data_IF_218660450589
#
_entry.id   IF_218660450589
#
_cell.length_a   1.000
_cell.length_b   1.000
_cell.length_c   1.000
_cell.angle_alpha   90.00
_cell.angle_beta   90.00
_cell.angle_gamma   90.00
#
_symmetry.space_group_name_H-M   'P 1'
#
loop_
_entity.id
_entity.type
_entity.pdbx_description
1 polymer ?
#
# COMPACT_ATOMS: atom_id res chain seq x y z
N UNK A 1 14.32 22.65 -10.37
CA UNK A 1 12.48 22.86 -10.80
C UNK A 1 11.92 24.30 -10.15
N UNK A 2 11.51 25.15 -11.03
CA UNK A 2 10.97 25.96 -10.24
C UNK A 2 9.34 26.18 -10.82
N UNK A 3 8.19 26.09 -10.31
CA UNK A 3 6.85 26.51 -10.01
C UNK A 3 6.81 28.00 -9.69
N UNK A 4 6.24 28.57 -10.77
CA UNK A 4 5.61 29.97 -10.53
C UNK A 4 4.19 30.05 -10.23
N UNK A 5 3.11 30.80 -10.04
CA UNK A 5 2.03 31.38 -10.00
C UNK A 5 1.35 31.19 -11.12
N UNK A 6 1.99 31.07 -12.64
CA UNK A 6 1.54 31.19 -13.46
C UNK A 6 1.21 29.63 -14.11
N UNK A 7 1.95 28.56 -13.59
CA UNK A 7 2.01 27.01 -13.30
C UNK A 7 0.32 26.84 -12.66
N UNK A 8 -0.03 27.14 -11.94
CA UNK A 8 -1.41 27.21 -11.36
C UNK A 8 -2.52 27.60 -11.84
N UNK A 9 -3.95 27.03 -11.64
CA UNK A 9 -5.08 27.60 -11.86
C UNK A 9 -5.76 27.79 -10.44
N UNK A 10 -6.15 28.65 -10.03
CA UNK A 10 -7.28 29.43 -9.26
C UNK A 10 -8.39 29.52 -9.85
N UNK A 11 -9.78 28.76 -9.19
CA UNK A 11 -10.73 29.09 -9.64
C UNK A 11 -11.05 29.49 -8.16
N UNK A 12 -11.92 31.14 -8.98
CA UNK A 12 -12.71 31.82 -7.63
C UNK A 12 -14.07 31.47 -7.48
N UNK A 13 -14.87 30.23 -8.55
CA UNK A 13 -16.12 29.72 -7.70
C UNK A 13 -15.86 28.82 -6.77
N UNK A 14 -14.79 28.17 -6.95
CA UNK A 14 -14.87 26.91 -5.98
C UNK A 14 -13.89 26.82 -4.96
N UNK A 15 -12.87 28.17 -5.12
CA UNK A 15 -12.04 28.34 -3.87
C UNK A 15 -10.36 27.22 -4.46
N UNK A 16 -10.78 26.33 -5.68
CA UNK A 16 -9.90 25.34 -5.81
C UNK A 16 -8.51 26.07 -6.43
N UNK A 17 -7.53 25.26 -6.30
CA UNK A 17 -5.68 25.84 -6.54
C UNK A 17 -5.46 24.32 -7.16
N UNK A 18 -5.05 23.98 -8.37
CA UNK A 18 -4.79 23.28 -8.99
C UNK A 18 -3.01 23.48 -9.58
N UNK A 19 -2.54 22.60 -10.31
CA UNK A 19 -1.35 22.64 -11.27
C UNK A 19 -1.99 22.53 -12.63
N UNK A 20 -2.07 23.49 -13.20
CA UNK A 20 -2.20 23.56 -14.48
C UNK A 20 -1.98 22.91 -15.72
N UNK A 21 -2.18 22.97 -16.95
CA UNK A 21 -1.56 22.20 -17.85
C UNK A 21 0.16 22.47 -17.92
N UNK A 22 0.27 23.82 -17.82
CA UNK A 22 1.54 24.28 -18.15
C UNK A 22 2.55 23.84 -17.20
N UNK A 23 1.94 24.00 -15.99
CA UNK A 23 2.52 23.56 -14.63
C UNK A 23 3.00 22.02 -14.58
N UNK A 24 2.10 21.12 -15.39
CA UNK A 24 1.85 20.23 -15.23
C UNK A 24 3.07 19.62 -16.53
N UNK A 25 3.37 19.99 -17.55
CA UNK A 25 4.08 20.11 -19.04
C UNK A 25 5.52 20.30 -17.96
N UNK A 26 5.36 21.11 -17.14
CA UNK A 26 6.63 21.58 -16.69
C UNK A 26 7.70 20.90 -15.70
N UNK A 27 6.40 20.73 -14.71
CA UNK A 27 6.72 18.89 -14.05
C UNK A 27 7.34 17.75 -14.59
N UNK A 28 6.79 17.37 -15.44
CA UNK A 28 6.78 16.32 -16.00
C UNK A 28 8.48 16.19 -16.96
N UNK A 29 8.63 17.65 -17.69
CA UNK A 29 9.50 17.98 -18.29
C UNK A 29 10.84 18.06 -17.67
N UNK A 30 10.92 18.23 -15.95
CA UNK A 30 12.01 18.45 -15.21
C UNK A 30 12.43 16.74 -15.26
N UNK A 31 14.10 17.15 -14.87
CA UNK A 31 15.13 16.15 -14.52
C UNK A 31 14.86 16.07 -13.04
N UNK A 32 14.29 15.44 -12.19
CA UNK A 32 13.41 15.36 -10.57
C UNK A 32 13.61 13.51 -10.47
N UNK A 33 14.83 13.56 -9.25
CA UNK A 33 14.98 12.39 -8.35
C UNK A 33 13.66 11.71 -7.84
N UNK A 34 13.34 10.57 -7.83
CA UNK A 34 12.31 9.68 -7.60
C UNK A 34 12.07 10.29 -6.24
N UNK A 35 11.17 9.83 -5.43
CA UNK A 35 10.72 9.96 -3.84
C UNK A 35 11.10 10.57 -3.08
N UNK A 36 12.03 12.23 -3.59
CA UNK A 36 12.02 13.36 -3.51
C UNK A 36 11.08 14.18 -3.19
N UNK A 37 11.01 14.74 -1.84
CA UNK A 37 9.99 15.80 -1.75
C UNK A 37 10.43 17.43 -2.13
N UNK A 38 10.04 17.62 -3.04
CA UNK A 38 10.30 19.03 -3.54
C UNK A 38 9.10 20.25 -3.11
N UNK A 39 9.75 20.52 -2.06
CA UNK A 39 8.76 21.53 -1.05
C UNK A 39 8.79 22.70 -1.26
N UNK A 40 7.27 23.39 -1.92
CA UNK A 40 6.51 24.56 -2.08
C UNK A 40 6.02 25.27 -1.39
N UNK A 41 6.26 26.22 -1.45
CA UNK A 41 5.09 27.42 0.02
C UNK A 41 4.44 28.22 -1.23
N UNK A 42 3.24 27.66 -0.70
CA UNK A 42 1.85 28.86 -1.59
C UNK A 42 1.64 29.87 -0.45
N UNK A 43 1.52 31.18 -1.00
CA UNK A 43 1.55 32.28 -0.35
C UNK A 43 0.11 32.51 -0.68
N UNK A 44 -0.84 32.74 0.54
CA UNK A 44 -1.97 33.44 -0.39
C UNK A 44 -1.97 34.61 0.56
N UNK A 45 -2.25 36.08 -0.61
CA UNK A 45 -2.49 37.59 -0.09
C UNK A 45 -3.83 37.20 0.40
N UNK A 46 -4.39 38.10 1.67
CA UNK A 46 -5.65 38.52 1.31
C UNK A 46 -5.42 40.25 1.43
N UNK A 47 -5.99 40.83 0.96
CA UNK A 47 -6.45 42.24 1.04
C UNK A 47 -8.00 42.99 1.42
N UNK A 48 -7.98 44.01 2.39
CA UNK A 48 -8.81 44.61 2.52
C UNK A 48 -9.89 45.09 1.32
N UNK A 49 -11.15 45.16 1.13
CA UNK A 49 -11.28 45.79 -0.32
C UNK A 49 -11.79 47.36 0.29
N UNK A 50 -11.71 47.33 1.66
CA UNK A 50 -11.75 48.90 2.15
C UNK A 50 -10.96 49.96 2.56
N UNK A 51 -9.61 48.64 2.92
CA UNK A 51 -8.48 49.36 3.08
C UNK A 51 -7.04 48.32 2.52
N UNK A 52 -6.30 48.76 1.86
CA UNK A 52 -5.51 47.95 0.50
C UNK A 52 -4.06 47.66 1.68
N UNK A 53 -3.78 48.77 2.57
CA UNK A 53 -2.63 48.38 3.10
C UNK A 53 -3.08 47.36 4.49
N UNK A 54 -4.21 46.93 4.77
CA UNK A 54 -4.54 45.86 5.91
C UNK A 54 -4.32 44.41 4.39
N UNK A 55 -3.00 44.09 4.46
CA UNK A 55 -2.98 42.66 3.92
C UNK A 55 -2.75 41.56 5.21
N UNK A 56 -3.16 40.49 5.13
CA UNK A 56 -3.24 39.03 5.69
C UNK A 56 -2.76 37.83 4.60
N UNK A 57 -1.87 36.92 5.52
CA UNK A 57 -1.29 36.29 4.71
C UNK A 57 -1.40 34.33 5.09
N UNK A 58 -1.47 33.69 3.95
CA UNK A 58 -1.67 32.51 4.65
C UNK A 58 -0.60 31.43 4.03
N UNK A 59 0.26 30.77 4.63
CA UNK A 59 1.14 29.77 3.96
C UNK A 59 1.02 28.46 3.87
N UNK A 60 1.22 28.09 3.05
CA UNK A 60 0.67 26.50 2.71
C UNK A 60 1.78 25.71 2.28
N UNK A 61 3.11 24.91 3.27
CA UNK A 61 3.44 24.26 2.56
C UNK A 61 3.52 22.57 2.10
N UNK A 62 3.62 22.28 0.26
CA UNK A 62 2.89 21.35 -0.07
C UNK A 62 4.37 20.52 -0.74
N UNK A 63 4.05 19.01 -0.50
CA UNK A 63 5.66 18.23 -1.21
C UNK A 63 4.98 17.74 -2.83
N UNK A 64 5.40 18.43 -3.65
CA UNK A 64 5.74 17.75 -5.18
C UNK A 64 6.50 16.59 -5.20
N UNK A 65 6.12 15.34 -5.50
CA UNK A 65 6.88 14.14 -5.83
C UNK A 65 7.20 13.39 -7.46
N UNK A 66 8.03 13.68 -8.05
CA UNK A 66 8.34 12.29 -8.63
C UNK A 66 8.04 11.10 -8.37
N UNK A 67 6.88 10.34 -8.39
CA UNK A 67 6.69 9.27 -7.79
C UNK A 67 7.41 8.45 -8.35
N UNK A 68 7.68 7.04 -7.38
CA UNK A 68 8.45 6.00 -8.01
C UNK A 68 7.05 4.75 -8.25
N UNK A 69 6.43 4.38 -9.26
CA UNK A 69 5.85 3.58 -9.24
C UNK A 69 5.96 2.29 -9.05
N UNK A 70 5.28 1.94 -8.24
CA UNK A 70 5.51 0.33 -7.99
C UNK A 70 4.69 -1.04 -8.53
N UNK A 71 5.26 -1.51 -9.49
CA UNK A 71 5.38 -2.52 -10.26
C UNK A 71 4.46 -3.77 -9.78
N UNK A 72 3.86 -4.89 -10.70
CA UNK A 72 3.37 -6.15 -10.13
C UNK A 72 4.40 -6.84 -10.06
N UNK A 73 5.10 -7.40 -10.51
CA UNK A 73 6.67 -7.26 -9.95
C UNK A 73 7.50 -6.74 -8.92
N UNK A 74 7.35 -5.91 -8.47
CA UNK A 74 7.68 -5.86 -7.03
C UNK A 74 6.57 -5.97 -6.28
N UNK A 75 5.55 -6.22 -6.03
CA UNK A 75 4.77 -6.74 -5.45
C UNK A 75 5.08 -8.16 -5.24
N UNK A 76 5.08 -9.28 -6.42
CA UNK A 76 5.48 -10.54 -6.13
C UNK A 76 6.77 -10.97 -5.28
N UNK A 77 7.87 -9.84 -5.87
CA UNK A 77 8.74 -10.46 -5.25
C UNK A 77 9.23 -9.58 -3.43
N UNK A 78 8.26 -8.80 -3.41
CA UNK A 78 7.69 -8.64 -2.09
C UNK A 78 7.39 -9.98 -1.35
N UNK A 79 6.11 -10.77 -1.93
CA UNK A 79 5.89 -11.72 -1.40
C UNK A 79 6.23 -12.95 -1.41
N UNK A 80 7.26 -12.96 -2.71
CA UNK A 80 8.42 -14.30 -2.66
C UNK A 80 9.51 -14.02 -1.64
N UNK A 81 9.77 -12.74 -0.90
CA UNK A 81 10.79 -12.64 -0.02
C UNK A 81 10.32 -12.83 1.14
N UNK A 82 9.03 -13.19 1.56
CA UNK A 82 8.53 -13.68 3.09
C UNK A 82 9.44 -14.65 3.44
N UNK A 83 9.78 -14.65 5.01
CA UNK A 83 9.92 -16.01 5.41
C UNK A 83 9.26 -17.15 5.32
N UNK A 84 9.31 -17.90 5.98
CA UNK A 84 8.31 -19.40 5.94
C UNK A 84 7.36 -18.58 7.19
N UNK A 85 6.34 -18.59 7.00
CA UNK A 85 4.96 -18.51 7.51
C UNK A 85 4.38 -19.38 8.37
N UNK A 86 4.51 -19.03 9.53
CA UNK A 86 4.11 -20.72 10.65
C UNK A 86 2.55 -20.20 11.21
N UNK A 87 1.58 -21.08 10.98
CA UNK A 87 0.48 -21.15 11.42
C UNK A 87 0.21 -22.00 12.52
N UNK A 88 -0.39 -21.77 13.79
CA UNK A 88 -0.07 -22.51 15.10
C UNK A 88 -2.17 -22.55 15.36
N UNK A 89 -2.16 -23.98 15.25
CA UNK A 89 -3.07 -24.35 15.91
C UNK A 89 -3.84 -23.63 17.56
N UNK A 90 -4.94 -23.63 17.94
CA UNK A 90 -5.54 -22.98 19.15
C UNK A 90 -4.70 -23.24 20.31
N UNK A 91 -4.12 -24.36 20.46
CA UNK A 91 -2.99 -24.61 21.39
C UNK A 91 -1.81 -24.62 21.32
N UNK A 92 -1.23 -23.91 20.13
CA UNK A 92 0.14 -23.90 20.50
C UNK A 92 1.03 -25.20 20.19
N UNK A 93 0.37 -25.83 19.60
CA UNK A 93 1.16 -27.11 19.55
C UNK A 93 1.54 -27.75 18.22
N UNK A 94 0.90 -27.40 17.24
CA UNK A 94 1.12 -27.76 15.94
C UNK A 94 1.13 -26.63 15.08
N UNK A 95 1.71 -26.76 14.35
CA UNK A 95 2.12 -25.70 12.94
C UNK A 95 2.12 -26.48 12.08
N UNK A 96 1.06 -25.29 10.97
CA UNK A 96 1.37 -25.42 9.63
C UNK A 96 2.31 -24.34 8.90
N UNK A 97 3.10 -24.64 7.73
CA UNK A 97 4.38 -23.99 7.54
C UNK A 97 4.08 -23.19 5.78
N UNK A 98 3.99 -22.12 5.49
CA UNK A 98 3.92 -21.96 4.08
C UNK A 98 4.80 -21.07 4.00
N UNK A 99 5.01 -21.35 2.35
CA UNK A 99 6.16 -20.49 1.92
C UNK A 99 5.64 -19.87 0.33
N UNK A 100 6.68 -18.82 -0.08
CA UNK A 100 6.40 -18.01 -1.39
C UNK A 100 7.00 -17.52 -2.38
N UNK A 101 8.57 -18.60 -2.08
CA UNK A 101 9.13 -18.22 -3.19
C UNK A 101 9.00 -18.64 -4.52
N UNK A 102 7.81 -19.16 -5.15
CA UNK A 102 7.51 -20.01 -5.84
C UNK A 102 6.10 -19.34 -6.65
N UNK A 103 5.31 -17.78 -5.87
CA UNK A 103 4.19 -17.84 -5.77
C UNK A 103 4.23 -16.80 -7.28
N UNK A 104 3.28 -16.38 -8.19
CA UNK A 104 3.06 -15.53 -8.95
C UNK A 104 1.72 -14.49 -9.06
N UNK A 105 2.05 -13.54 -8.91
CA UNK A 105 0.42 -12.41 -9.02
C UNK A 105 -0.33 -12.74 -9.80
N UNK A 106 -1.90 -13.11 -9.19
CA UNK A 106 -2.94 -13.17 -10.13
C UNK A 106 -3.91 -12.10 -9.92
N UNK A 107 -4.13 -11.59 -11.08
CA UNK A 107 -5.47 -10.33 -10.99
C UNK A 107 -6.42 -10.96 -10.35
N UNK A 108 -7.07 -12.27 -9.99
CA UNK A 108 -7.89 -12.54 -9.21
C UNK A 108 -8.45 -12.56 -7.89
N UNK A 109 -8.85 -12.71 -7.12
CA UNK A 109 -9.05 -13.22 -5.97
C UNK A 109 -9.12 -14.57 -5.86
N UNK A 110 -8.25 -15.47 -4.96
CA UNK A 110 -6.82 -14.62 -4.29
C UNK A 110 -6.07 -14.50 -5.09
N UNK A 111 -5.01 -13.45 -5.03
CA UNK A 111 -4.06 -12.48 -5.60
C UNK A 111 -2.61 -13.55 -5.98
N UNK A 112 -2.21 -14.08 -4.28
CA UNK A 112 -1.54 -15.28 -4.32
C UNK A 112 -2.15 -16.31 -3.36
N UNK A 113 -1.29 -17.79 -3.87
CA UNK A 113 -1.60 -18.68 -2.98
C UNK A 113 -1.25 -19.16 -2.17
N UNK A 114 -0.42 -20.27 -1.65
CA UNK A 114 0.15 -21.11 -0.91
C UNK A 114 -0.25 -22.55 0.27
N UNK A 115 0.35 -23.16 -0.30
CA UNK A 115 -0.11 -25.17 0.14
C UNK A 115 0.87 -25.26 1.48
N UNK A 116 0.10 -25.63 2.55
CA UNK A 116 0.78 -26.25 3.60
C UNK A 116 1.92 -27.48 3.18
N UNK A 117 3.28 -27.09 3.61
CA UNK A 117 4.61 -27.71 3.58
C UNK A 117 4.47 -28.37 5.08
N UNK A 118 4.00 -28.46 6.01
CA UNK A 118 4.26 -28.62 7.25
C UNK A 118 3.11 -29.76 7.86
N UNK A 119 2.78 -29.18 8.98
CA UNK A 119 2.26 -30.88 9.48
C UNK A 119 0.72 -31.50 9.23
N UNK A 120 0.81 -32.69 9.39
CA UNK A 120 0.16 -33.86 8.62
C UNK A 120 -0.97 -33.62 9.60
N UNK A 121 -1.04 -33.31 10.87
CA UNK A 121 -2.02 -33.65 11.88
C UNK A 121 -3.44 -33.29 10.95
N UNK A 122 -4.38 -34.14 11.85
CA UNK A 122 -5.99 -33.55 10.95
C UNK A 122 -7.31 -32.62 12.55
N UNK A 123 -6.45 -31.09 12.50
CA UNK A 123 -6.61 -30.41 13.11
C UNK A 123 -7.09 -29.13 12.78
N UNK A 124 -7.74 -27.97 13.78
CA UNK A 124 -7.52 -27.19 13.11
C UNK A 124 -6.99 -26.05 13.40
N UNK A 125 -6.42 -25.06 12.36
CA UNK A 125 -5.24 -24.14 12.65
C UNK A 125 -6.44 -22.27 12.65
N UNK A 126 -6.00 -21.77 13.18
CA UNK A 126 -5.83 -20.62 13.79
C UNK A 126 -6.29 -19.43 12.52
N UNK A 127 -7.37 -18.66 12.50
CA UNK A 127 -7.37 -17.81 11.46
C UNK A 127 -6.84 -16.62 12.15
N UNK A 128 -6.87 -16.37 13.06
CA UNK A 128 -6.08 -15.23 13.73
C UNK A 128 -4.31 -15.65 14.01
N UNK A 129 -4.01 -16.81 14.36
CA UNK A 129 -3.04 -16.91 14.04
C UNK A 129 -2.35 -16.45 12.48
N UNK A 130 -2.90 -17.08 11.21
CA UNK A 130 -2.96 -16.95 9.91
C UNK A 130 -2.78 -14.94 9.67
N UNK A 131 -3.33 -14.73 10.09
CA UNK A 131 -3.33 -13.02 9.91
C UNK A 131 -2.14 -12.43 10.43
N UNK A 132 -2.13 -12.51 11.61
CA UNK A 132 -0.71 -12.18 12.42
C UNK A 132 0.79 -12.34 11.56
N UNK A 133 0.40 -13.97 11.64
CA UNK A 133 2.14 -14.61 11.47
C UNK A 133 2.41 -14.30 9.70
N UNK A 134 1.21 -13.77 8.89
CA UNK A 134 1.58 -12.94 7.63
C UNK A 134 1.11 -11.94 7.70
N UNK A 135 0.83 -10.75 8.39
CA UNK A 135 1.67 -9.54 8.15
C UNK A 135 2.38 -9.03 9.42
N UNK A 136 3.26 -10.13 10.10
CA UNK A 136 4.39 -9.61 10.90
C UNK A 136 5.43 -10.52 9.30
N UNK A 137 5.07 -11.38 8.40
CA UNK A 137 6.19 -11.89 7.47
C UNK A 137 6.23 -10.66 6.18
N UNK A 138 5.04 -10.05 6.10
CA UNK A 138 4.81 -9.01 4.99
C UNK A 138 5.81 -7.75 5.56
N UNK A 139 5.72 -7.54 7.00
CA UNK A 139 6.23 -6.51 7.22
C UNK A 139 7.85 -6.56 7.58
N UNK A 140 8.68 -7.67 7.28
CA UNK A 140 9.78 -7.89 7.82
C UNK A 140 10.34 -7.66 6.42
N UNK A 141 9.79 -7.72 4.97
CA UNK A 141 10.27 -7.56 3.74
C UNK A 141 10.83 -6.27 3.43
N UNK A 142 12.28 -6.50 2.87
CA UNK A 142 12.76 -5.40 2.49
C UNK A 142 11.45 -4.36 1.61
N UNK A 143 10.96 -5.14 0.72
CA UNK A 143 10.35 -4.13 -0.39
C UNK A 143 8.90 -3.06 0.67
N UNK A 144 8.79 -4.09 1.85
CA UNK A 144 7.55 -3.12 2.32
C UNK A 144 8.04 -2.51 3.06
N UNK A 145 9.34 -2.35 3.96
CA UNK A 145 10.19 -1.25 4.54
C UNK A 145 10.34 -0.21 3.75
N UNK A 146 10.70 -0.46 2.45
CA UNK A 146 10.88 0.85 1.53
C UNK A 146 9.92 1.90 1.25
N UNK A 147 9.00 1.11 0.78
CA UNK A 147 7.77 1.33 0.11
C UNK A 147 6.39 1.69 0.64
N UNK A 148 6.61 1.50 1.84
CA UNK A 148 4.91 1.22 3.28
C UNK A 148 4.83 1.62 4.27
N UNK A 149 4.32 2.41 4.60
CA UNK A 149 3.97 2.81 6.03
C UNK A 149 3.25 2.47 6.71
N UNK A 150 2.08 1.31 6.66
CA UNK A 150 1.09 1.18 7.15
C UNK A 150 1.22 -0.09 6.69
N UNK A 151 -0.03 -1.33 7.55
CA UNK A 151 -0.39 -2.69 7.15
C UNK A 151 -1.63 -2.69 7.67
N UNK A 152 -2.74 -2.78 7.54
CA UNK A 152 -4.31 -3.04 8.32
C UNK A 152 -4.44 -4.58 7.64
N UNK A 153 -4.08 -5.49 8.39
CA UNK A 153 -4.53 -6.50 8.20
C UNK A 153 -5.32 -7.15 9.41
N UNK A 154 -6.39 -6.01 9.76
CA UNK A 154 -7.86 -6.61 10.10
C UNK A 154 -8.62 -5.52 8.91
N UNK A 155 -7.87 -5.59 7.53
CA UNK A 155 -8.98 -5.13 6.82
C UNK A 155 -10.32 -5.30 6.40
N UNK A 156 -10.10 -6.83 6.48
CA UNK A 156 -11.39 -7.54 6.36
C UNK A 156 -11.59 -9.35 7.02
N UNK A 157 -12.53 -9.79 7.38
CA UNK A 157 -12.73 -11.12 7.90
C UNK A 157 -11.90 -11.95 6.06
N UNK A 158 -11.07 -13.27 7.27
CA UNK A 158 -10.51 -14.32 6.42
C UNK A 158 -11.94 -14.90 5.79
N UNK A 159 -12.05 -15.18 4.73
CA UNK A 159 -12.76 -16.41 4.06
C UNK A 159 -12.28 -17.45 4.46
N UNK A 160 -13.16 -18.49 4.95
CA UNK A 160 -12.53 -19.97 5.27
C UNK A 160 -13.47 -20.74 4.26
N UNK A 161 -12.85 -21.79 3.79
CA UNK A 161 -13.56 -22.95 2.87
C UNK A 161 -12.73 -23.69 2.55
N UNK A 162 -13.13 -24.63 3.58
CA UNK A 162 -12.92 -26.09 3.71
C UNK A 162 -11.16 -25.73 4.19
N UNK A 163 -10.59 -26.75 3.53
CA UNK A 163 -9.12 -26.41 3.83
C UNK A 163 -8.24 -25.01 3.33
N UNK A 164 -9.06 -24.06 2.61
CA UNK A 164 -8.46 -22.57 1.93
C UNK A 164 -8.83 -21.63 3.11
N UNK A 165 -8.03 -20.81 3.29
CA UNK A 165 -8.20 -19.67 3.99
C UNK A 165 -7.58 -18.54 3.51
N UNK A 166 -8.60 -17.57 2.70
CA UNK A 166 -8.24 -16.31 2.24
C UNK A 166 -8.31 -14.87 3.10
N UNK A 167 -7.12 -14.49 3.54
CA UNK A 167 -6.93 -13.29 4.51
C UNK A 167 -6.68 -12.21 3.47
N UNK A 168 -7.01 -10.54 3.74
CA UNK A 168 -6.69 -9.38 2.83
C UNK A 168 -6.14 -8.56 3.72
N UNK A 169 -5.04 -8.01 3.47
CA UNK A 169 -3.91 -6.98 3.50
C UNK A 169 -4.20 -5.50 2.69
N UNK A 170 -4.69 -4.55 3.98
CA UNK A 170 -4.41 -2.83 3.01
C UNK A 170 -3.11 -2.34 3.56
N UNK A 171 -2.71 -1.71 2.07
CA UNK A 171 -1.30 -1.32 2.31
C UNK A 171 -2.10 0.23 2.48
N UNK A 172 -0.84 0.96 3.50
CA UNK A 172 -0.56 2.34 3.18
C UNK A 172 0.92 2.63 2.64
N UNK A 173 1.41 3.60 1.42
CA UNK A 173 1.92 3.91 1.16
C UNK A 173 2.76 4.75 1.69
N UNK A 174 4.19 4.84 1.47
CA UNK A 174 5.36 6.17 1.79
C UNK A 174 4.85 7.71 0.79
N UNK A 175 4.72 8.44 1.29
CA UNK A 175 5.20 9.75 0.26
C UNK A 175 6.30 9.60 -1.00
N UNK A 176 6.23 10.32 -1.63
CA UNK A 176 6.52 9.68 -3.04
C UNK A 176 6.68 8.33 -3.72
N UNK A 177 5.84 7.41 -3.36
CA UNK A 177 5.63 6.28 -3.87
C UNK A 177 4.13 6.10 -4.47
N UNK A 178 3.88 5.31 -5.27
CA UNK A 178 2.52 5.01 -6.44
C UNK A 178 2.41 3.77 -6.63
N UNK A 179 1.19 3.14 -6.78
CA UNK A 179 0.77 2.05 -7.80
C UNK A 179 0.35 2.16 -9.22
N UNK A 180 1.24 0.76 -9.57
CA UNK A 180 0.32 0.65 -10.92
C UNK A 180 -0.82 -0.10 -11.06
N UNK A 181 -1.39 0.54 -11.84
CA UNK A 181 -2.88 0.16 -11.97
C UNK A 181 -2.96 -1.94 -11.81
N UNK A 182 -2.11 -2.35 -12.09
CA UNK A 182 -2.34 -3.70 -12.19
C UNK A 182 -2.21 -3.91 -10.72
N UNK A 183 -1.86 -3.39 -9.85
CA UNK A 183 -1.94 -3.89 -8.05
C UNK A 183 -2.47 -2.38 -7.54
N UNK A 184 -2.90 -1.51 -7.70
CA UNK A 184 -3.42 -0.22 -7.26
C UNK A 184 -4.83 -0.60 -6.37
N UNK A 185 -5.39 -1.57 -6.64
CA UNK A 185 -6.25 -2.21 -5.38
C UNK A 185 -5.55 -2.53 -4.17
N UNK A 186 -4.36 -2.73 -3.92
CA UNK A 186 -3.73 -3.43 -2.56
C UNK A 186 -4.00 -2.07 -1.64
N UNK A 187 -4.31 -0.78 -1.96
CA UNK A 187 -4.11 0.12 -0.86
C UNK A 187 -5.60 0.40 -0.61
N UNK A 188 -6.83 -0.19 -1.28
CA UNK A 188 -8.09 0.03 -1.50
C UNK A 188 -8.97 -1.17 -1.09
N UNK A 189 -9.24 -2.52 -1.72
CA UNK A 189 -9.60 -3.56 -1.45
C UNK A 189 -8.88 -5.08 -0.67
N UNK A 190 -7.31 -3.92 -1.09
CA UNK A 190 -5.79 -4.99 0.34
C UNK A 190 -5.90 -5.91 -1.02
N UNK A 191 -4.20 -6.62 -0.87
CA UNK A 191 -3.83 -7.83 -1.21
C UNK A 191 -4.28 -8.82 -0.70
N UNK A 192 -5.34 -9.79 -1.48
CA UNK A 192 -5.43 -11.08 -0.77
C UNK A 192 -4.55 -12.40 -1.07
N UNK A 193 -4.25 -13.21 0.02
CA UNK A 193 -3.02 -14.28 -0.19
C UNK A 193 -4.06 -15.32 0.23
N UNK A 194 -4.10 -16.34 -0.26
CA UNK A 194 -4.99 -17.35 0.38
C UNK A 194 -3.92 -18.63 0.85
N UNK A 195 -4.63 -19.31 2.06
CA UNK A 195 -3.38 -20.54 2.85
C UNK A 195 -4.77 -21.42 2.54
N UNK A 196 -3.61 -22.27 1.81
CA UNK A 196 -4.74 -23.89 1.71
C UNK A 196 -3.70 -25.12 2.39
N UNK A 197 -4.58 -25.26 3.42
CA UNK A 197 -3.70 -26.67 4.14
C UNK A 197 -4.32 -28.09 3.99
N UNK A 198 -3.67 -28.84 4.20
CA UNK A 198 -3.61 -30.36 4.13
C UNK A 198 -5.05 -30.94 4.09
N UNK A 199 -5.22 -32.44 3.72
CA UNK A 199 -6.56 -32.58 3.37
C UNK A 199 -6.59 -33.41 4.87
N UNK A 200 -7.90 -33.01 5.40
CA UNK A 200 -8.38 -33.85 6.80
C UNK A 200 -7.95 -32.50 8.02
N UNK A 201 -7.40 -31.07 7.39
CA UNK A 201 -7.28 -30.03 7.88
C UNK A 201 -8.25 -29.10 7.97
N UNK A 202 -8.76 -27.93 8.96
CA UNK A 202 -9.18 -26.77 8.71
C UNK A 202 -9.30 -25.47 9.18
N UNK A 203 -9.81 -24.32 9.35
CA UNK A 203 -9.36 -23.21 9.51
C UNK A 203 -10.27 -23.00 10.74
N UNK A 204 -10.13 -22.15 11.92
CA UNK A 204 -11.06 -22.11 12.92
C UNK A 204 -11.26 -20.26 13.28
#
# INVERSE_FOLDING_TARGET
MTLDASDFSYSKSTKELTLSSSGITKFKSATLTETTAYQYTITFKFADSSDANKEATANIKINLYKAKVITRTEIEAMIKSMKTVKVDDSSYKNVAQFTFSNEVFSANTPNFNSKNIGSTEKIKFSKSSGRIQMGAAIRETSNYKTYFSGLNMYHKEPLAEGVNCTFYFRFTLKGGYALSSEVAHITSDGLSIQLKLSSGQSWE
#
